data_IF_827103490746
#
_entry.id   IF_827103490746
#
_cell.length_a   1.000
_cell.length_b   1.000
_cell.length_c   1.000
_cell.angle_alpha   90.00
_cell.angle_beta   90.00
_cell.angle_gamma   90.00
#
_symmetry.space_group_name_H-M   'P 1'
#
loop_
_entity.id
_entity.type
_entity.pdbx_description
1 polymer ?
#
# COMPACT_ATOMS: atom_id res chain seq x y z
N UNK A 1 -0.74 -2.93 28.67
CA UNK A 1 -0.98 -3.06 26.82
C UNK A 1 -1.01 -2.00 26.21
N UNK A 2 -0.39 -0.95 26.42
CA UNK A 2 -0.19 0.81 25.78
C UNK A 2 1.49 0.64 25.43
N UNK A 3 2.14 0.44 26.56
CA UNK A 3 3.28 1.17 26.55
C UNK A 3 4.22 0.64 24.79
N UNK A 4 3.72 -0.86 23.81
CA UNK A 4 4.71 -0.92 22.96
C UNK A 4 3.76 -0.57 21.86
N UNK A 5 2.86 0.20 21.60
CA UNK A 5 1.70 0.15 20.66
C UNK A 5 2.33 1.99 20.55
N UNK A 6 2.14 2.85 21.97
CA UNK A 6 2.56 4.02 21.60
C UNK A 6 4.44 4.40 21.38
N UNK A 7 5.41 3.21 21.67
CA UNK A 7 6.41 3.31 21.37
C UNK A 7 6.75 3.34 19.80
N UNK A 8 5.89 2.36 19.04
CA UNK A 8 6.24 1.50 17.69
C UNK A 8 5.14 2.73 17.03
N UNK A 9 4.36 3.31 17.59
CA UNK A 9 2.82 4.35 17.18
C UNK A 9 2.75 5.37 17.86
N UNK A 10 3.74 5.95 18.55
CA UNK A 10 3.91 7.16 19.68
C UNK A 10 4.05 8.30 18.17
N UNK A 11 4.15 9.20 18.74
CA UNK A 11 4.30 10.57 17.82
C UNK A 11 5.36 10.55 16.88
N UNK A 12 5.32 10.00 15.38
CA UNK A 12 6.13 9.84 15.01
C UNK A 12 7.43 11.26 14.37
N UNK A 13 8.44 11.15 14.73
CA UNK A 13 9.38 12.53 14.02
C UNK A 13 9.06 12.86 13.05
N UNK A 14 8.88 14.22 12.77
CA UNK A 14 8.37 14.49 11.35
C UNK A 14 9.32 14.33 10.01
N UNK A 15 10.67 13.37 10.36
CA UNK A 15 12.07 13.03 10.24
C UNK A 15 11.46 12.02 8.94
N UNK A 16 10.94 10.89 9.58
CA UNK A 16 9.96 9.70 8.58
C UNK A 16 8.66 9.97 7.79
N UNK A 17 8.38 11.51 7.87
CA UNK A 17 6.96 11.63 7.14
C UNK A 17 7.38 11.32 5.17
N UNK A 18 8.87 11.56 5.00
CA UNK A 18 9.33 11.42 3.72
C UNK A 18 9.72 9.96 3.34
N UNK A 19 9.89 9.41 4.48
CA UNK A 19 10.04 8.12 4.46
C UNK A 19 8.41 7.27 3.80
N UNK A 20 7.74 7.58 4.53
CA UNK A 20 5.92 7.33 4.75
C UNK A 20 5.75 7.46 3.02
N UNK A 21 5.77 8.96 2.61
CA UNK A 21 5.68 9.63 1.37
C UNK A 21 6.24 8.64 -0.10
N UNK A 22 7.51 7.92 0.39
CA UNK A 22 8.37 6.99 -0.52
C UNK A 22 7.62 5.70 -0.41
N UNK A 23 7.49 5.61 0.11
CA UNK A 23 6.60 3.73 0.72
C UNK A 23 5.63 3.55 0.19
N UNK A 24 4.69 4.98 0.29
CA UNK A 24 3.31 5.30 -0.47
C UNK A 24 3.53 4.93 -2.11
N UNK A 25 4.67 5.71 -2.73
CA UNK A 25 4.62 5.61 -4.30
C UNK A 25 5.34 4.45 -4.63
N UNK A 26 6.03 4.11 -3.56
CA UNK A 26 6.76 2.83 -4.02
C UNK A 26 5.54 1.39 -4.38
N UNK A 27 4.55 1.50 -3.35
CA UNK A 27 3.27 0.36 -3.02
C UNK A 27 2.92 0.88 -4.20
N UNK A 28 2.12 2.47 -4.33
CA UNK A 28 1.28 2.91 -5.78
C UNK A 28 2.21 2.07 -7.47
N UNK A 29 3.73 1.95 -7.49
CA UNK A 29 4.32 1.20 -8.28
C UNK A 29 3.71 0.06 -8.36
N UNK A 30 4.40 -0.85 -7.36
CA UNK A 30 3.91 -2.06 -7.19
C UNK A 30 2.58 -2.34 -7.47
N UNK A 31 1.31 -2.03 -7.29
CA UNK A 31 0.07 -2.01 -7.74
C UNK A 31 -0.11 -1.60 -9.02
N UNK A 32 0.48 -0.70 -9.80
CA UNK A 32 0.44 -0.93 -11.14
C UNK A 32 0.97 -2.21 -12.10
N UNK A 33 2.27 -2.34 -11.63
CA UNK A 33 3.04 -3.14 -12.03
C UNK A 33 2.29 -4.59 -11.59
N UNK A 34 1.60 -5.17 -10.59
CA UNK A 34 0.86 -6.00 -10.33
C UNK A 34 -0.51 -6.28 -11.08
N UNK A 35 -0.89 -5.34 -11.70
CA UNK A 35 -2.53 -4.59 -12.37
C UNK A 35 -1.72 -5.30 -13.67
N UNK A 36 -1.01 -5.02 -14.89
CA UNK A 36 -0.03 -4.89 -15.76
C UNK A 36 0.00 -6.35 -16.21
N UNK A 37 1.39 -6.67 -14.91
CA UNK A 37 1.35 -8.16 -15.02
C UNK A 37 0.53 -9.36 -15.09
N UNK A 38 -0.62 -9.13 -14.21
CA UNK A 38 -1.72 -9.74 -13.62
C UNK A 38 -2.70 -9.87 -15.10
N UNK A 39 -2.53 -8.72 -16.06
CA UNK A 39 -3.22 -8.44 -16.95
C UNK A 39 -2.97 -9.43 -18.53
N UNK A 40 -1.13 -9.29 -18.11
CA UNK A 40 -0.63 -9.64 -19.63
C UNK A 40 -0.41 -11.13 -19.41
N UNK A 41 -0.28 -11.74 -18.12
CA UNK A 41 -0.44 -13.10 -18.04
C UNK A 41 -2.18 -13.70 -18.08
N UNK A 42 -3.19 -12.89 -17.64
CA UNK A 42 -4.37 -13.34 -18.10
C UNK A 42 -4.71 -13.55 -19.12
N UNK A 43 -4.81 -12.27 -19.86
CA UNK A 43 -4.87 -12.68 -21.43
C UNK A 43 -3.81 -13.77 -22.47
N UNK A 44 -2.15 -13.59 -22.06
CA UNK A 44 -1.32 -14.49 -22.90
C UNK A 44 -1.85 -16.12 -22.65
N UNK A 45 -2.30 -16.69 -21.45
CA UNK A 45 -2.18 -17.66 -20.95
C UNK A 45 -3.73 -18.18 -20.93
N UNK A 46 -4.74 -17.13 -21.10
CA UNK A 46 -6.55 -17.41 -21.00
C UNK A 46 -6.78 -18.31 -19.36
N UNK A 47 -6.04 -17.88 -18.72
CA UNK A 47 -6.45 -18.54 -17.39
C UNK A 47 -7.43 -17.76 -17.08
N UNK A 48 -8.02 -19.35 -16.02
CA UNK A 48 -9.51 -19.25 -15.58
C UNK A 48 -9.92 -18.10 -14.55
N UNK A 49 -11.14 -18.19 -13.79
CA UNK A 49 -11.15 -16.97 -12.97
C UNK A 49 -10.57 -17.32 -11.85
N UNK A 50 -9.75 -18.35 -11.13
CA UNK A 50 -9.22 -18.35 -9.90
C UNK A 50 -7.98 -17.64 -9.83
N UNK A 51 -7.28 -17.29 -10.89
CA UNK A 51 -6.13 -16.37 -11.48
C UNK A 51 -6.60 -15.27 -11.07
N UNK A 52 -7.72 -14.32 -11.74
CA UNK A 52 -8.14 -13.09 -11.25
C UNK A 52 -8.81 -12.78 -10.63
N UNK A 53 -9.25 -13.61 -9.41
CA UNK A 53 -9.33 -13.67 -7.83
C UNK A 53 -7.74 -13.39 -7.13
N UNK A 54 -6.86 -14.28 -7.65
CA UNK A 54 -5.89 -14.59 -6.63
C UNK A 54 -5.17 -13.16 -7.24
N UNK A 55 -5.11 -12.49 -8.77
CA UNK A 55 -4.84 -10.85 -8.79
C UNK A 55 -5.76 -9.98 -8.40
N UNK A 56 -6.71 -10.07 -7.94
CA UNK A 56 -7.75 -9.09 -7.47
C UNK A 56 -7.43 -9.12 -6.07
N UNK A 57 -7.38 -10.25 -5.16
CA UNK A 57 -6.34 -10.28 -3.49
C UNK A 57 -5.59 -9.48 -3.65
N UNK A 58 -4.32 -9.57 -4.84
CA UNK A 58 -3.21 -8.75 -4.37
C UNK A 58 -3.69 -7.39 -4.55
N UNK A 59 -4.11 -7.03 -5.85
CA UNK A 59 -4.38 -5.77 -6.16
C UNK A 59 -4.84 -5.03 -4.60
N UNK A 60 -5.78 -6.23 -4.00
CA UNK A 60 -6.83 -5.28 -3.04
C UNK A 60 -5.83 -4.85 -1.92
N UNK A 61 -5.03 -6.06 -1.35
CA UNK A 61 -4.07 -5.64 -0.52
C UNK A 61 -3.12 -4.44 -0.63
N UNK A 62 -2.01 -4.46 -1.95
CA UNK A 62 -1.80 -3.59 -2.19
C UNK A 62 -2.63 -2.11 -2.08
N UNK A 63 -3.39 -1.93 -2.49
CA UNK A 63 -4.53 -0.90 -2.02
C UNK A 63 -4.78 -0.36 -1.11
N UNK A 64 -4.75 -1.47 -0.39
CA UNK A 64 -5.30 -1.17 1.64
C UNK A 64 -3.97 -0.85 1.79
N UNK A 65 -2.43 -1.35 1.70
CA UNK A 65 -1.53 -0.89 2.00
C UNK A 65 -0.97 0.82 1.78
N UNK A 66 -1.36 1.29 0.52
CA UNK A 66 -1.37 2.49 0.02
C UNK A 66 -1.86 3.23 0.53
N UNK A 67 -3.17 2.89 1.07
CA UNK A 67 -4.72 3.79 1.46
C UNK A 67 -3.71 4.18 2.71
N UNK A 68 -3.41 2.94 3.75
CA UNK A 68 -2.35 3.16 5.27
C UNK A 68 -1.26 4.00 5.21
N UNK A 69 -0.37 3.80 4.15
CA UNK A 69 0.70 4.65 4.05
C UNK A 69 0.39 6.10 3.67
N UNK A 70 -0.73 6.83 2.96
CA UNK A 70 -1.36 8.17 2.78
C UNK A 70 -1.45 8.53 4.00
N UNK A 71 -2.59 7.67 4.52
CA UNK A 71 -3.25 8.23 5.77
C UNK A 71 -2.44 8.28 6.90
N UNK A 72 -1.20 7.28 7.45
CA UNK A 72 -0.46 7.97 8.03
C UNK A 72 0.97 9.04 7.25
N UNK A 73 1.10 9.36 6.21
CA UNK A 73 1.43 10.66 5.71
C UNK A 73 0.65 11.76 5.70
N UNK A 74 -0.62 11.73 5.84
CA UNK A 74 -1.21 12.80 6.19
C UNK A 74 -1.28 13.18 7.59
N UNK A 75 -1.33 12.02 8.64
CA UNK A 75 -1.12 12.21 10.04
C UNK A 75 -0.08 12.56 10.52
N UNK A 76 1.10 12.59 9.56
CA UNK A 76 2.74 13.22 9.78
C UNK A 76 2.98 14.85 9.69
N UNK A 77 2.45 14.60 8.25
CA UNK A 77 2.95 16.11 8.10
C UNK A 77 1.72 17.24 8.81
N UNK A 78 1.03 17.12 9.66
CA UNK A 78 -0.44 17.43 10.58
C UNK A 78 -1.12 18.38 9.58
N UNK A 79 -1.67 18.01 8.20
CA UNK A 79 -2.60 18.82 7.62
C UNK A 79 -4.03 17.85 7.95
N UNK A 80 -4.59 18.17 8.76
CA UNK A 80 -5.72 18.28 9.82
C UNK A 80 -5.84 19.60 8.82
N UNK A 81 -7.25 19.80 8.02
CA UNK A 81 -8.02 21.08 7.71
C UNK A 81 -9.00 20.10 7.81
#
# INVERSE_FOLDING_TARGET
MSSMVETVFGPLDKKYCNLFYFLSIANFVFLVILVVVSLWIGISKKKGLEFFISAFSGVFLYGILYLQNRLLYSMCTGEMK
#
